data_IF_318027493789
#
_entry.id   IF_318027493789
#
_cell.length_a   1.000
_cell.length_b   1.000
_cell.length_c   1.000
_cell.angle_alpha   90.00
_cell.angle_beta   90.00
_cell.angle_gamma   90.00
#
_symmetry.space_group_name_H-M   'P 1'
#
loop_
_entity.id
_entity.type
_entity.pdbx_description
1 polymer ?
#
# COMPACT_ATOMS: atom_id res chain seq x y z
N UNK A 1 -9.03 -12.08 9.60
CA UNK A 1 -8.62 -10.45 8.88
C UNK A 1 -9.04 -9.84 9.08
N UNK A 2 -8.01 -9.05 9.44
CA UNK A 2 -8.51 -7.03 9.34
C UNK A 2 -8.28 -7.13 8.21
N UNK A 3 -8.71 -5.49 7.32
CA UNK A 3 -8.37 -4.95 6.40
C UNK A 3 -8.06 -3.13 6.72
N UNK A 4 -7.31 -2.77 6.25
CA UNK A 4 -6.42 -1.41 6.73
C UNK A 4 -6.35 -0.72 5.31
N UNK A 5 -7.08 0.70 5.78
CA UNK A 5 -7.04 1.20 4.49
C UNK A 5 -7.38 2.87 5.10
N UNK A 6 -6.46 4.02 4.34
CA UNK A 6 -6.33 5.27 4.54
C UNK A 6 -7.53 5.96 5.04
N UNK A 7 -8.89 6.00 3.80
CA UNK A 7 -10.02 6.84 4.53
C UNK A 7 -10.72 6.15 4.05
N UNK A 8 -12.02 6.34 4.37
CA UNK A 8 -13.44 6.01 4.15
C UNK A 8 -13.67 5.78 2.98
N UNK A 9 -13.74 6.98 2.29
CA UNK A 9 -14.23 7.24 0.71
C UNK A 9 -13.74 5.83 0.11
N UNK A 10 -12.50 4.87 0.03
CA UNK A 10 -11.52 3.97 -0.98
C UNK A 10 -12.35 2.76 -0.31
N UNK A 11 -12.99 2.57 1.56
CA UNK A 11 -13.65 1.34 1.87
C UNK A 11 -15.48 1.01 1.89
N UNK A 12 -15.78 2.35 1.88
CA UNK A 12 -17.32 2.56 1.80
C UNK A 12 -18.14 1.62 1.42
N UNK A 13 -18.05 0.69 0.35
CA UNK A 13 -18.92 -0.43 0.24
C UNK A 13 -17.93 -1.72 1.05
N UNK A 14 -16.52 -1.96 0.99
CA UNK A 14 -16.07 -3.05 1.48
C UNK A 14 -16.65 -3.12 3.21
N UNK A 15 -16.50 -1.72 3.84
CA UNK A 15 -16.81 -1.99 5.53
C UNK A 15 -18.42 -2.59 5.39
N UNK A 16 -19.19 -2.31 4.51
CA UNK A 16 -20.47 -2.67 4.79
C UNK A 16 -20.38 -4.75 5.01
N UNK A 17 -19.47 -5.43 4.47
CA UNK A 17 -19.30 -6.93 4.64
C UNK A 17 -17.84 -7.39 5.14
N UNK A 18 -16.79 -6.45 5.56
CA UNK A 18 -15.95 -6.86 6.20
C UNK A 18 -15.20 -5.84 7.18
N UNK A 19 -14.57 -6.53 8.33
CA UNK A 19 -13.54 -5.86 9.39
C UNK A 19 -12.66 -4.93 8.56
N UNK A 20 -12.82 -3.39 8.65
CA UNK A 20 -12.38 -2.45 8.43
C UNK A 20 -11.78 -1.67 9.50
N UNK A 21 -10.58 -1.05 8.88
CA UNK A 21 -9.90 0.02 10.06
C UNK A 21 -9.38 0.98 9.65
N UNK A 22 -9.64 2.32 9.88
CA UNK A 22 -9.05 3.53 9.03
C UNK A 22 -7.59 3.70 9.40
N UNK A 23 -6.69 4.19 8.95
CA UNK A 23 -5.16 4.44 9.42
C UNK A 23 -5.13 5.97 9.42
N UNK A 24 -5.83 6.59 8.60
CA UNK A 24 -5.49 7.42 8.60
C UNK A 24 -4.73 8.19 7.68
N UNK A 25 -4.21 9.36 7.12
CA UNK A 25 -3.07 9.36 5.47
C UNK A 25 -1.91 9.66 6.37
N UNK A 26 -0.65 9.05 5.76
CA UNK A 26 0.30 9.28 5.61
C UNK A 26 1.36 7.97 6.99
N UNK A 27 2.54 7.66 7.03
CA UNK A 27 3.26 6.81 7.34
C UNK A 27 2.90 6.45 9.09
N UNK A 28 3.58 7.97 9.84
CA UNK A 28 3.22 7.85 11.51
C UNK A 28 1.58 7.16 11.89
N UNK A 29 0.67 7.56 10.43
CA UNK A 29 -0.58 7.14 11.11
C UNK A 29 -1.15 5.80 11.07
N UNK A 30 -0.48 5.56 10.08
CA UNK A 30 -0.05 3.91 9.31
C UNK A 30 0.17 2.98 10.24
N UNK A 31 1.44 3.52 10.77
CA UNK A 31 2.48 3.01 11.98
C UNK A 31 1.45 2.40 13.39
N UNK A 32 0.83 3.44 13.69
CA UNK A 32 0.19 3.96 15.09
C UNK A 32 -0.77 3.01 15.09
N UNK A 33 -1.77 3.00 13.53
CA UNK A 33 -3.05 2.52 13.55
C UNK A 33 -2.39 0.81 13.82
N UNK A 34 -1.60 0.65 12.44
CA UNK A 34 -1.63 -0.89 12.44
C UNK A 34 -0.86 -1.23 14.06
N UNK A 35 0.21 -0.74 14.37
CA UNK A 35 0.40 -1.35 15.64
C UNK A 35 -0.83 -1.75 16.83
N UNK A 36 -1.66 -0.39 16.80
CA UNK A 36 -2.77 -0.92 17.90
C UNK A 36 -3.92 -2.13 17.59
N UNK A 37 -3.94 -2.44 16.21
CA UNK A 37 -4.62 -3.06 15.50
C UNK A 37 -4.52 -4.84 15.88
N UNK A 38 -2.84 -4.23 15.75
CA UNK A 38 -2.31 -6.23 16.19
C UNK A 38 -2.31 -6.36 17.46
N UNK A 39 -1.96 -5.16 18.05
CA UNK A 39 -2.07 -5.90 19.91
C UNK A 39 -3.32 -6.08 20.45
N UNK A 40 -4.04 -5.35 19.94
CA UNK A 40 -5.71 -5.35 20.12
C UNK A 40 -6.52 -6.38 19.95
N UNK A 41 -6.48 -7.06 18.77
CA UNK A 41 -6.91 -7.65 17.58
C UNK A 41 -6.15 -9.32 17.47
N UNK A 42 -4.74 -9.62 17.79
CA UNK A 42 -4.16 -10.22 17.24
C UNK A 42 -4.50 -10.55 15.77
N UNK A 43 -5.00 -10.14 14.60
CA UNK A 43 -5.23 -10.99 13.34
C UNK A 43 -4.39 -11.81 12.85
N UNK A 44 -5.07 -12.89 12.33
CA UNK A 44 -4.51 -14.13 11.33
C UNK A 44 -3.75 -13.35 10.22
N UNK A 45 -4.61 -11.95 9.44
CA UNK A 45 -4.05 -11.68 8.61
C UNK A 45 -4.26 -10.20 8.33
N UNK A 46 -3.33 -8.79 8.02
CA UNK A 46 -3.42 -7.75 7.99
C UNK A 46 -3.17 -7.69 6.26
N UNK A 47 -4.57 -7.03 5.91
CA UNK A 47 -4.64 -6.83 4.03
C UNK A 47 -4.84 -5.29 3.70
N UNK A 48 -4.00 -4.84 3.15
CA UNK A 48 -4.28 -3.08 3.07
C UNK A 48 -4.66 -2.91 1.74
N UNK A 49 -5.87 -2.41 1.90
CA UNK A 49 -6.27 -1.95 0.51
C UNK A 49 -6.36 -0.23 0.51
N UNK A 50 -6.40 0.44 -0.50
CA UNK A 50 -5.91 1.49 -1.01
C UNK A 50 -5.87 1.81 -2.44
N UNK A 51 -5.79 3.51 -2.61
CA UNK A 51 -5.71 3.44 -4.01
C UNK A 51 -4.25 4.28 -3.91
N UNK A 52 -3.36 4.31 -5.41
CA UNK A 52 -2.27 4.80 -5.85
C UNK A 52 -2.15 5.33 -7.15
N UNK A 53 -1.27 6.11 -7.35
CA UNK A 53 -0.85 7.04 -8.55
C UNK A 53 -0.32 6.20 -9.45
N UNK A 54 -0.29 6.01 -10.63
CA UNK A 54 0.58 5.53 -11.15
C UNK A 54 1.77 6.38 -11.70
N UNK A 55 3.03 5.58 -11.42
CA UNK A 55 4.47 5.85 -11.74
C UNK A 55 4.71 5.62 -13.09
N UNK A 56 5.24 3.99 -13.61
CA UNK A 56 5.72 3.88 -14.41
C UNK A 56 4.79 2.91 -15.33
N UNK A 57 5.30 2.62 -16.50
CA UNK A 57 4.23 1.80 -17.73
C UNK A 57 3.84 0.32 -17.41
N UNK A 58 4.38 -0.03 -16.15
CA UNK A 58 3.94 -1.44 -16.19
C UNK A 58 2.49 -1.59 -15.28
N UNK A 59 1.98 -0.34 -14.74
CA UNK A 59 0.70 -0.47 -14.23
C UNK A 59 -0.06 0.38 -15.33
N UNK A 60 -1.47 0.09 -15.12
CA UNK A 60 -2.30 0.80 -16.08
C UNK A 60 -3.69 1.48 -15.10
N UNK A 61 -4.04 2.52 -15.22
CA UNK A 61 -5.51 3.25 -14.49
C UNK A 61 -6.58 2.61 -14.77
N UNK A 62 -6.89 2.36 -13.60
CA UNK A 62 -8.54 1.71 -13.83
C UNK A 62 -8.47 0.07 -13.62
N UNK A 63 -7.15 -0.23 -13.26
CA UNK A 63 -7.04 -1.77 -12.34
C UNK A 63 -6.42 -2.05 -11.03
N UNK A 64 -6.92 -3.17 -10.65
CA UNK A 64 -6.22 -3.72 -9.21
C UNK A 64 -4.80 -4.05 -8.81
N UNK A 65 -3.78 -3.99 -8.45
CA UNK A 65 -2.86 -4.76 -8.10
C UNK A 65 -2.28 -5.16 -6.91
N UNK A 66 -2.06 -6.44 -6.83
CA UNK A 66 -1.48 -7.06 -5.45
C UNK A 66 -0.05 -6.96 -5.31
N UNK A 67 0.39 -6.33 -4.68
CA UNK A 67 1.95 -5.96 -4.46
C UNK A 67 3.11 -6.54 -3.12
N UNK A 68 3.99 -6.60 -3.41
CA UNK A 68 4.93 -7.51 -2.11
C UNK A 68 5.92 -6.35 -2.45
N UNK A 69 6.60 -5.60 -3.38
CA UNK A 69 7.67 -4.97 -3.26
C UNK A 69 7.27 -3.58 -2.60
N UNK A 70 8.04 -2.94 -1.18
CA UNK A 70 7.95 -1.52 -1.13
C UNK A 70 8.87 -0.77 -0.76
N UNK A 71 8.87 0.37 -0.80
CA UNK A 71 10.26 1.06 -0.53
C UNK A 71 9.47 2.59 -0.17
N UNK A 72 10.32 3.13 0.81
CA UNK A 72 10.33 4.65 1.37
C UNK A 72 10.78 5.60 0.06
N UNK A 73 9.71 6.34 -0.46
CA UNK A 73 10.07 7.12 -2.30
C UNK A 73 10.86 8.73 -1.22
N UNK A 74 10.32 8.86 -0.25
CA UNK A 74 11.03 9.93 0.26
C UNK A 74 12.37 10.06 1.47
N UNK A 75 12.57 8.70 1.53
CA UNK A 75 13.49 8.22 2.08
C UNK A 75 15.01 8.75 1.17
N UNK A 76 15.99 9.68 1.27
CA UNK A 76 16.55 10.69 1.15
C UNK A 76 18.48 10.62 1.93
N UNK A 77 18.84 9.64 1.90
CA UNK A 77 20.31 9.47 2.73
C UNK A 77 21.24 9.35 2.03
N UNK A 78 21.26 9.91 0.84
CA UNK A 78 22.23 9.81 0.16
C UNK A 78 24.06 10.20 -0.14
N UNK A 79 23.39 11.19 0.82
CA UNK A 79 24.77 12.25 1.56
C UNK A 79 25.58 11.49 2.70
N UNK A 80 24.63 9.87 3.28
CA UNK A 80 25.74 9.38 4.69
C UNK A 80 25.85 7.90 3.57
N UNK A 81 26.20 8.17 2.04
CA UNK A 81 26.72 6.89 1.42
C UNK A 81 25.53 5.93 0.54
N UNK A 82 24.22 5.83 1.14
CA UNK A 82 23.01 4.88 0.60
C UNK A 82 22.68 5.20 -0.34
N UNK A 83 22.15 4.52 -1.33
CA UNK A 83 20.82 4.66 -2.53
C UNK A 83 19.94 5.63 -2.26
N UNK A 84 19.58 5.84 -2.87
CA UNK A 84 18.47 6.86 -3.03
C UNK A 84 17.05 5.82 -2.80
N UNK A 85 16.30 6.26 -1.74
CA UNK A 85 14.98 5.04 -1.02
C UNK A 85 15.42 4.01 -0.46
N UNK A 86 16.95 3.95 -0.10
CA UNK A 86 17.14 2.81 0.73
C UNK A 86 17.02 3.52 2.37
N UNK A 87 16.41 2.79 3.17
CA UNK A 87 16.44 2.91 4.37
C UNK A 87 18.10 2.52 5.13
N UNK A 88 18.64 3.40 5.53
CA UNK A 88 20.20 2.60 6.01
C UNK A 88 19.96 1.74 7.79
N UNK A 89 20.45 0.47 7.13
CA UNK A 89 20.82 -0.46 8.65
C UNK A 89 19.52 -1.34 8.15
N UNK A 90 18.82 -1.33 7.69
CA UNK A 90 17.70 -2.10 7.49
C UNK A 90 18.00 -3.26 6.50
N UNK A 91 17.61 -4.62 7.21
CA UNK A 91 17.72 -5.44 5.95
C UNK A 91 16.84 -5.93 5.50
N UNK A 92 17.70 -6.34 4.02
CA UNK A 92 16.32 -6.55 3.03
C UNK A 92 15.39 -8.11 3.75
N UNK A 93 14.07 -7.74 4.32
CA UNK A 93 13.28 -8.63 5.13
C UNK A 93 12.82 -9.18 3.79
N UNK A 94 11.90 -10.22 4.09
CA UNK A 94 11.28 -10.99 3.10
C UNK A 94 9.86 -10.32 3.99
N UNK A 95 8.70 -9.99 2.84
CA UNK A 95 7.77 -9.84 3.77
C UNK A 95 6.74 -11.30 4.09
N UNK A 96 6.14 -11.11 5.28
CA UNK A 96 6.14 -12.83 5.36
C UNK A 96 5.03 -13.41 4.29
N UNK A 97 4.88 -14.36 4.05
CA UNK A 97 4.13 -15.10 3.06
C UNK A 97 2.17 -14.74 3.53
N UNK A 98 1.70 -14.69 2.85
CA UNK A 98 0.18 -14.81 3.48
C UNK A 98 -0.31 -16.61 3.28
N UNK A 99 -1.01 -16.55 4.15
CA UNK A 99 -1.94 -17.99 4.13
C UNK A 99 -2.55 -18.61 2.96
N UNK A 100 -2.98 -17.18 1.84
CA UNK A 100 -4.01 -17.48 1.16
C UNK A 100 -3.08 -17.34 -0.11
N UNK A 101 -3.87 -18.10 -1.10
CA UNK A 101 -3.39 -18.78 -2.33
C UNK A 101 -3.30 -17.17 -2.93
N UNK A 102 -2.16 -16.82 -3.93
CA UNK A 102 -2.06 -16.08 -4.87
C UNK A 102 -3.28 -15.48 -5.49
N UNK A 103 -3.52 -14.33 -5.22
CA UNK A 103 -4.57 -13.59 -6.29
C UNK A 103 -4.37 -13.75 -8.03
N UNK A 104 -5.24 -13.33 -8.83
CA UNK A 104 -5.21 -12.84 -10.47
C UNK A 104 -4.16 -11.86 -10.44
N UNK A 105 -4.43 -10.93 -9.25
CA UNK A 105 -3.63 -9.58 -9.23
C UNK A 105 -2.80 -8.96 -8.74
N UNK A 106 -2.38 -10.53 -8.92
CA UNK A 106 -0.52 -10.71 -8.33
C UNK A 106 0.42 -10.62 -9.04
N UNK A 107 1.14 -9.48 -8.43
CA UNK A 107 2.19 -9.44 -9.69
C UNK A 107 3.73 -8.88 -8.97
N UNK A 108 4.41 -9.56 -9.16
CA UNK A 108 5.77 -9.53 -7.82
C UNK A 108 6.77 -8.88 -8.70
N UNK A 109 6.58 -8.38 -9.52
CA UNK A 109 7.54 -7.48 -10.39
C UNK A 109 7.42 -6.56 -10.03
N UNK A 110 6.41 -5.66 -9.69
CA UNK A 110 6.21 -4.68 -9.27
C UNK A 110 6.09 -3.70 -7.50
N UNK A 111 6.98 -2.79 -7.70
CA UNK A 111 7.01 -1.60 -6.52
C UNK A 111 6.32 -0.78 -6.16
N UNK A 112 5.98 -0.34 -5.26
CA UNK A 112 5.31 0.52 -4.56
C UNK A 112 5.61 1.43 -3.34
N UNK A 113 5.61 2.65 -3.76
CA UNK A 113 6.82 3.54 -3.82
C UNK A 113 5.71 4.13 -2.45
N UNK A 114 6.29 4.48 -1.07
CA UNK A 114 5.16 5.03 0.04
C UNK A 114 5.98 6.32 0.50
N UNK A 115 5.34 7.22 0.67
CA UNK A 115 5.94 8.75 1.12
C UNK A 115 4.37 9.57 1.76
N UNK A 116 5.30 10.43 2.55
CA UNK A 116 4.47 11.70 3.08
C UNK A 116 3.82 12.88 2.40
N UNK A 117 4.35 12.90 1.08
CA UNK A 117 4.26 13.52 0.47
C UNK A 117 2.89 13.32 -0.87
N UNK A 118 2.48 14.13 -1.35
CA UNK A 118 1.23 13.93 -2.64
C UNK A 118 2.35 13.48 -4.13
N UNK A 119 1.84 12.52 -4.62
CA UNK A 119 2.50 12.41 -5.69
C UNK A 119 2.22 13.50 -7.16
N UNK A 120 3.11 14.42 -7.68
CA UNK A 120 3.02 14.85 -8.66
C UNK A 120 4.23 14.31 -9.82
N UNK A 121 3.12 14.07 -11.32
CA UNK A 121 3.99 13.94 -11.69
C UNK A 121 5.14 14.44 -12.45
N UNK A 122 5.86 15.04 -12.01
CA UNK A 122 7.27 15.76 -12.35
C UNK A 122 8.55 15.15 -12.40
N UNK A 123 8.48 13.99 -11.95
CA UNK A 123 9.98 12.89 -12.44
C UNK A 123 9.51 12.03 -12.66
N UNK A 124 10.26 11.74 -13.87
CA UNK A 124 10.32 9.58 -14.44
C UNK A 124 11.04 8.96 -13.20
N UNK A 125 10.60 8.46 -12.29
CA UNK A 125 11.60 7.49 -11.32
C UNK A 125 11.13 5.92 -11.97
N UNK A 126 12.25 5.79 -12.10
CA UNK A 126 12.64 4.22 -12.43
C UNK A 126 12.28 3.04 -11.14
N UNK A 127 12.87 3.32 -10.54
CA UNK A 127 12.32 2.90 -8.85
C UNK A 127 11.58 2.02 -8.31
N UNK A 128 10.18 2.59 -8.70
CA UNK A 128 8.78 1.84 -8.43
C UNK A 128 7.72 2.29 -9.13
N UNK A 129 6.46 1.80 -9.19
CA UNK A 129 5.69 1.55 -9.99
C UNK A 129 4.10 2.26 -9.82
N UNK A 130 4.07 2.33 -8.54
CA UNK A 130 3.12 3.20 -7.93
C UNK A 130 3.41 3.78 -6.97
N UNK A 131 2.72 5.15 -6.63
CA UNK A 131 3.10 5.95 -5.40
C UNK A 131 2.10 6.50 -4.26
N UNK A 132 2.00 5.50 -3.17
CA UNK A 132 1.08 6.28 -2.09
C UNK A 132 1.85 6.42 -0.85
N UNK A 133 1.35 6.17 -0.10
CA UNK A 133 1.65 6.94 1.41
C UNK A 133 1.46 6.25 3.04
N UNK A 134 1.14 4.85 2.64
CA UNK A 134 0.81 3.95 4.00
C UNK A 134 2.13 2.58 3.66
N UNK A 135 1.48 2.30 2.76
CA UNK A 135 1.87 0.77 2.40
C UNK A 135 3.31 0.15 2.98
N UNK A 136 4.00 0.92 3.17
CA UNK A 136 5.96 0.12 3.47
C UNK A 136 5.98 0.21 5.01
N UNK A 137 4.82 1.46 5.12
CA UNK A 137 4.35 1.93 7.18
C UNK A 137 3.98 0.66 7.66
N UNK A 138 2.74 0.22 6.96
CA UNK A 138 2.18 -1.17 7.42
C UNK A 138 2.61 -2.59 7.07
N UNK A 139 3.32 -2.85 5.88
CA UNK A 139 4.24 -3.67 6.23
C UNK A 139 5.14 -3.92 7.26
N UNK A 140 5.89 -2.87 7.07
CA UNK A 140 7.60 -2.94 8.46
C UNK A 140 6.76 -3.44 9.70
N UNK A 141 5.24 -3.10 9.72
CA UNK A 141 4.97 -3.14 11.42
C UNK A 141 4.76 -4.86 11.90
N UNK A 142 4.14 -5.41 10.40
CA UNK A 142 3.04 -6.79 9.97
C UNK A 142 4.26 -7.82 10.23
N UNK A 143 5.37 -7.38 9.58
CA UNK A 143 6.89 -7.72 9.52
C UNK A 143 7.32 -8.18 10.92
N UNK A 144 7.04 -6.78 11.77
CA UNK A 144 8.12 -6.58 13.32
C UNK A 144 7.62 -7.61 14.43
N UNK A 145 5.89 -7.86 13.97
CA UNK A 145 5.23 -8.31 14.94
C UNK A 145 4.90 -9.97 14.58
N UNK A 146 5.28 -10.14 13.18
CA UNK A 146 5.41 -11.15 12.70
C UNK A 146 3.74 -12.30 12.13
N UNK A 147 3.36 -10.85 11.62
CA UNK A 147 1.36 -11.15 11.26
C UNK A 147 1.50 -11.41 9.49
N UNK A 148 1.25 -12.31 9.11
CA UNK A 148 0.53 -12.38 7.58
C UNK A 148 0.48 -10.77 6.91
N UNK A 149 0.43 -10.59 5.75
CA UNK A 149 0.03 -9.36 5.35
C UNK A 149 0.05 -9.41 4.12
N UNK A 150 -0.77 -8.42 2.66
CA UNK A 150 -1.11 -8.56 1.81
C UNK A 150 -1.54 -6.94 1.11
N UNK A 151 -0.75 -6.58 0.44
CA UNK A 151 -1.02 -5.20 -0.21
C UNK A 151 -1.94 -5.18 -1.95
N UNK A 152 -3.47 -4.38 -1.86
CA UNK A 152 -3.76 -4.46 -2.68
C UNK A 152 -3.84 -2.53 -3.20
N UNK A 153 -3.55 -2.39 -4.25
CA UNK A 153 -3.37 -1.16 -4.64
C UNK A 153 -4.39 -1.07 -6.39
N UNK A 154 -5.28 0.06 -5.90
CA UNK A 154 -5.71 0.68 -7.14
C UNK A 154 -5.39 1.70 -7.71
N UNK A 155 -5.02 1.44 -9.38
CA UNK A 155 -4.25 2.67 -9.49
C UNK A 155 -5.88 3.77 -10.27
N UNK A 156 -5.47 4.76 -9.85
CA UNK A 156 -6.73 5.91 -9.99
C UNK A 156 -6.41 6.54 -10.59
N UNK A 157 -5.46 7.08 -11.18
CA UNK A 157 -4.95 8.62 -11.86
C UNK A 157 -3.50 8.31 -12.40
N UNK A 158 -3.08 9.37 -12.94
CA UNK A 158 -1.65 9.62 -13.33
C UNK A 158 -0.80 10.42 -12.91
N UNK A 159 -1.20 11.37 -11.44
CA UNK A 159 -1.03 12.03 -10.53
C UNK A 159 -1.88 13.42 -10.87
N UNK A 160 -3.31 13.62 -11.58
CA UNK A 160 -4.04 14.43 -11.45
C UNK A 160 -5.33 14.09 -10.89
N UNK A 161 -5.43 14.81 -9.41
CA UNK A 161 -6.63 15.06 -8.73
C UNK A 161 -8.13 15.08 -8.94
N UNK A 162 -8.42 15.78 -10.25
CA UNK A 162 -9.93 15.45 -10.52
C UNK A 162 -10.42 13.90 -10.96
N UNK A 163 -10.12 13.21 -11.05
CA UNK A 163 -10.76 11.96 -11.00
C UNK A 163 -10.99 11.20 -9.99
N UNK A 164 -10.44 11.21 -9.12
CA UNK A 164 -10.19 10.51 -7.78
C UNK A 164 -11.89 9.98 -7.24
N UNK A 165 -12.96 10.93 -7.52
CA UNK A 165 -14.08 10.39 -6.58
C UNK A 165 -14.60 9.07 -7.35
N UNK A 166 -14.79 9.42 -9.01
CA UNK A 166 -15.13 8.13 -10.10
C UNK A 166 -14.58 7.55 -9.99
N UNK A 167 -12.84 7.04 -9.80
CA UNK A 167 -12.32 5.91 -9.85
C UNK A 167 -12.58 4.95 -8.76
N UNK A 168 -12.70 5.24 -7.50
CA UNK A 168 -12.63 4.94 -6.09
C UNK A 168 -13.34 3.62 -6.12
N UNK A 169 -14.85 4.13 -6.79
CA UNK A 169 -16.02 2.84 -6.69
C UNK A 169 -15.46 1.76 -7.18
N UNK A 170 -15.18 1.38 -8.34
CA UNK A 170 -14.72 0.29 -9.38
C UNK A 170 -13.70 -0.72 -8.77
N UNK A 171 -12.46 0.32 -8.00
CA UNK A 171 -11.62 -0.41 -7.13
C UNK A 171 -12.69 -1.22 -6.06
N UNK A 172 -13.36 -0.85 -5.38
CA UNK A 172 -13.82 -1.50 -4.39
C UNK A 172 -14.65 -2.65 -4.83
N UNK A 173 -15.28 -2.30 -5.79
CA UNK A 173 -15.68 -3.63 -7.01
C UNK A 173 -14.89 -4.70 -7.36
N UNK A 174 -13.28 -4.25 -7.91
CA UNK A 174 -12.98 -5.41 -7.54
C UNK A 174 -12.08 -6.27 -6.36
N UNK A 175 -11.88 -5.11 -5.34
CA UNK A 175 -11.39 -5.89 -4.29
C UNK A 175 -12.75 -6.86 -3.36
N UNK A 176 -14.03 -6.57 -3.63
CA UNK A 176 -14.73 -7.31 -3.31
C UNK A 176 -15.21 -8.53 -3.80
N UNK A 177 -14.80 -8.64 -5.11
CA UNK A 177 -14.29 -9.81 -6.12
C UNK A 177 -13.64 -10.96 -5.67
N UNK A 178 -12.54 -10.07 -5.00
CA UNK A 178 -11.37 -11.04 -4.22
C UNK A 178 -11.35 -11.75 -3.26
N UNK A 179 -12.55 -10.61 -2.09
CA UNK A 179 -13.18 -11.22 -0.64
C UNK A 179 -13.92 -12.04 -0.52
#
# INVERSE_FOLDING_TARGET
MIILSALQSEVSEISKSHSVVLTGVGKINATRVTTSTILNHNPSLILNYGTAAKVSRKVEVGKLYEVSNFIQRDMNVTALGFKPYETPFQKKSELLTSPLPPSSFTRSDLTCGTGDNFYEHIYRIDEYDMAEMEADAIAKVCLHYGVPFRCFKYIRDDGNANDWEKNVAKGQELMLSYL
#
